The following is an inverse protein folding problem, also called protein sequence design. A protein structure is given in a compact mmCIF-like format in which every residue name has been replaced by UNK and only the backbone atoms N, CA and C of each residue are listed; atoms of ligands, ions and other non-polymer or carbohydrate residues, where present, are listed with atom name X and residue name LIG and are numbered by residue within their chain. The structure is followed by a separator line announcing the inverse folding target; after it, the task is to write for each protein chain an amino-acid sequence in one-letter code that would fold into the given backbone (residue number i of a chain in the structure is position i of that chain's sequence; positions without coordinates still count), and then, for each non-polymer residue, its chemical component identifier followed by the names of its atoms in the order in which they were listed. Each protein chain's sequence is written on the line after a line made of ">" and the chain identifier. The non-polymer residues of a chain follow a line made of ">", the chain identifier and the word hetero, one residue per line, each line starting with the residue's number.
data_IF_575313003881
#
_entry.id   IF_575313003881
#
_cell.length_a   1.000
_cell.length_b   1.000
_cell.length_c   1.000
_cell.angle_alpha   90.00
_cell.angle_beta   90.00
_cell.angle_gamma   90.00
#
_symmetry.space_group_name_H-M   'P 1'
#
loop_
_entity.id
_entity.type
_entity.pdbx_description
1 polymer ?
#
# COMPACT_ATOMS: atom_id res chain seq x y z
N UNK A 1 24.25 45.66 9.51
CA UNK A 1 23.81 44.83 10.71
C UNK A 1 22.36 44.50 9.77
N UNK A 2 22.48 43.38 8.46
CA UNK A 2 21.17 43.32 7.74
C UNK A 2 20.85 41.93 8.03
N UNK A 3 20.61 41.24 8.78
CA UNK A 3 20.08 39.64 8.57
C UNK A 3 19.45 39.17 9.66
N UNK A 4 18.63 39.99 10.26
CA UNK A 4 17.46 39.70 10.71
C UNK A 4 15.79 39.89 10.36
N UNK A 5 15.59 40.46 9.24
CA UNK A 5 14.61 40.66 8.50
C UNK A 5 14.20 39.68 7.50
N UNK A 6 15.14 38.79 7.18
CA UNK A 6 15.08 37.28 6.08
C UNK A 6 14.14 36.32 6.80
N UNK A 7 14.35 36.24 7.95
CA UNK A 7 13.66 35.05 8.78
C UNK A 7 12.24 35.03 8.98
N UNK A 8 11.31 36.43 8.62
CA UNK A 8 10.14 36.65 9.11
C UNK A 8 9.27 36.39 7.60
N UNK A 9 9.98 36.59 6.46
CA UNK A 9 9.49 36.22 5.30
C UNK A 9 9.55 34.84 5.09
N UNK A 10 10.79 34.32 5.22
CA UNK A 10 11.32 32.53 5.09
C UNK A 10 10.56 31.71 6.01
N UNK A 11 9.67 32.13 7.16
CA UNK A 11 8.85 31.12 8.06
C UNK A 11 7.59 31.25 7.44
N UNK A 12 7.04 32.29 6.61
CA UNK A 12 5.94 31.91 5.77
C UNK A 12 5.82 31.01 4.62
N UNK A 13 7.01 31.10 3.82
CA UNK A 13 7.50 30.60 2.73
C UNK A 13 7.50 29.22 3.01
N UNK A 14 8.20 28.73 3.92
CA UNK A 14 8.39 27.46 4.20
C UNK A 14 6.79 26.84 4.90
N UNK A 15 6.00 27.91 5.53
CA UNK A 15 5.05 27.16 5.92
C UNK A 15 3.65 27.20 4.67
N UNK A 16 3.86 27.31 3.77
CA UNK A 16 3.37 27.44 2.16
C UNK A 16 4.00 26.25 1.67
N UNK A 17 5.21 26.31 1.55
CA UNK A 17 5.66 25.03 1.16
C UNK A 17 5.38 23.53 1.56
N UNK A 18 4.99 23.58 3.07
CA UNK A 18 4.88 22.62 3.77
C UNK A 18 2.88 22.29 3.37
N UNK A 19 2.13 22.97 3.13
CA UNK A 19 0.81 22.80 2.57
C UNK A 19 1.17 22.06 1.09
N UNK A 20 1.78 22.79 0.38
CA UNK A 20 1.74 22.47 -1.41
C UNK A 20 2.36 20.92 -1.29
N UNK A 21 3.44 20.62 -0.45
CA UNK A 21 3.99 19.09 0.04
C UNK A 21 3.31 18.20 0.20
N UNK A 22 2.37 18.96 1.09
CA UNK A 22 1.11 17.98 2.02
C UNK A 22 0.31 17.77 0.67
N UNK A 23 -0.29 18.68 -0.13
CA UNK A 23 -0.89 18.38 -0.88
C UNK A 23 -0.81 17.79 -2.02
N UNK A 24 0.16 17.83 -2.88
CA UNK A 24 1.30 16.80 -3.39
C UNK A 24 1.16 15.40 -3.04
N UNK A 25 0.99 15.10 -1.72
CA UNK A 25 1.32 13.90 -1.30
C UNK A 25 -0.18 13.29 -0.86
N UNK A 26 -1.22 14.61 -0.96
CA UNK A 26 -2.58 13.57 -0.81
C UNK A 26 -2.97 13.47 -2.27
N UNK A 27 -2.45 13.87 -3.76
CA UNK A 27 -2.22 13.40 -4.51
C UNK A 27 -1.21 12.15 -5.01
N UNK A 28 -0.13 12.09 -4.21
CA UNK A 28 0.74 11.01 -4.73
C UNK A 28 1.00 10.38 -3.67
N UNK A 29 0.10 10.11 -2.53
CA UNK A 29 0.03 9.04 -1.25
C UNK A 29 -0.55 8.03 -2.34
N UNK A 30 -0.21 7.28 -2.96
CA UNK A 30 -0.36 5.95 -3.98
C UNK A 30 -1.68 5.19 -2.99
N UNK A 31 -2.98 5.61 -3.90
CA UNK A 31 -3.42 3.67 -4.05
C UNK A 31 -2.69 2.87 -3.08
N UNK A 32 -2.16 2.79 -1.92
CA UNK A 32 -1.87 1.51 -1.10
C UNK A 32 -3.63 0.98 -0.82
N UNK A 33 -4.12 1.24 -1.99
CA UNK A 33 -4.54 -0.10 -2.45
C UNK A 33 -3.45 -1.20 -2.58
N UNK A 34 -2.50 -1.96 -1.87
CA UNK A 34 -2.78 -3.10 -1.45
C UNK A 34 -3.37 -3.77 -1.98
N UNK A 35 -4.42 -3.69 -2.42
CA UNK A 35 -5.35 -4.40 -3.00
C UNK A 35 -6.05 -4.82 -4.61
N UNK A 36 -4.52 -4.02 -5.35
CA UNK A 36 -4.15 -3.98 -6.62
C UNK A 36 -2.94 -5.09 -6.83
N UNK A 37 -2.61 -5.82 -5.75
CA UNK A 37 -2.03 -7.01 -6.44
C UNK A 37 -2.94 -8.76 -6.14
N UNK A 38 -4.38 -8.52 -6.14
CA UNK A 38 -5.05 -9.69 -6.30
C UNK A 38 -5.72 -9.81 -7.49
N UNK A 39 -4.93 -9.10 -8.54
CA UNK A 39 -5.35 -9.61 -9.74
C UNK A 39 -4.64 -10.38 -10.40
N UNK A 40 -5.21 -11.65 -10.53
CA UNK A 40 -5.08 -13.17 -11.73
C UNK A 40 -4.61 -13.88 -11.58
N UNK A 41 -2.64 -13.59 -11.14
CA UNK A 41 -1.99 -14.94 -11.27
C UNK A 41 -1.52 -16.04 -10.06
N UNK A 42 -2.03 -15.30 -9.16
CA UNK A 42 -1.58 -16.47 -8.46
C UNK A 42 -2.95 -17.26 -7.30
N UNK A 43 -2.89 -18.70 -7.75
CA UNK A 43 -4.10 -19.51 -7.32
C UNK A 43 -3.85 -19.52 -5.74
N UNK A 44 -2.97 -19.87 -5.29
CA UNK A 44 -2.21 -20.20 -3.79
C UNK A 44 -3.07 -18.84 -3.24
N UNK A 45 -3.30 -17.71 -3.60
CA UNK A 45 -3.59 -16.23 -2.97
C UNK A 45 -5.04 -16.47 -3.05
N UNK A 46 -5.67 -17.02 -4.02
CA UNK A 46 -7.04 -17.10 -3.79
C UNK A 46 -7.55 -18.25 -2.79
N UNK A 47 -6.83 -19.88 -3.08
CA UNK A 47 -7.04 -20.66 -1.97
C UNK A 47 -6.84 -20.20 -0.48
N UNK A 48 -5.58 -18.94 -0.03
CA UNK A 48 -5.45 -18.40 1.38
C UNK A 48 -6.84 -17.21 1.63
N UNK A 49 -7.36 -16.46 0.87
CA UNK A 49 -8.03 -15.99 0.78
C UNK A 49 -9.70 -16.49 1.10
N UNK A 50 -9.93 -17.87 0.91
CA UNK A 50 -10.77 -19.20 0.86
C UNK A 50 -10.99 -19.44 2.14
N UNK A 51 -9.83 -19.67 2.66
CA UNK A 51 -9.25 -20.10 3.92
C UNK A 51 -9.28 -19.15 5.11
N UNK A 52 -9.02 -17.90 5.30
CA UNK A 52 -9.44 -16.99 5.85
C UNK A 52 -10.91 -16.75 5.82
N UNK A 53 -11.40 -16.85 4.93
CA UNK A 53 -13.32 -16.76 5.12
C UNK A 53 -13.58 -18.11 5.77
N UNK A 54 -12.58 -19.05 6.35
CA UNK A 54 -13.53 -20.24 7.02
C UNK A 54 -14.33 -21.16 5.78
N UNK A 55 -14.26 -20.55 4.63
CA UNK A 55 -15.28 -21.13 3.19
C UNK A 55 -14.59 -22.54 3.21
N UNK A 56 -13.20 -22.94 3.49
CA UNK A 56 -12.61 -24.45 3.15
C UNK A 56 -11.88 -24.57 4.08
N UNK A 57 -11.57 -25.91 4.70
CA UNK A 57 -10.90 -26.39 6.10
C UNK A 57 -9.45 -26.85 5.97
N UNK A 58 -8.99 -26.73 6.70
CA UNK A 58 -7.22 -27.08 6.84
C UNK A 58 -6.48 -27.84 6.12
N UNK A 59 -7.44 -29.10 5.79
CA UNK A 59 -7.27 -30.56 4.89
C UNK A 59 -7.18 -29.90 3.43
N UNK A 60 -8.79 -29.47 3.09
CA UNK A 60 -8.35 -29.13 1.57
C UNK A 60 -7.83 -27.87 1.59
N UNK A 61 -7.19 -27.27 2.19
CA UNK A 61 -6.24 -25.96 2.39
C UNK A 61 -4.77 -26.78 1.33
N UNK A 62 -4.36 -28.08 2.22
CA UNK A 62 -3.34 -28.31 2.53
C UNK A 62 -3.00 -29.68 1.20
N UNK A 63 -4.39 -30.14 1.06
CA UNK A 63 -4.61 -30.77 -0.53
C UNK A 63 -4.25 -29.50 -1.94
N UNK A 64 -5.42 -28.66 -1.89
CA UNK A 64 -5.03 -27.93 -3.06
C UNK A 64 -3.84 -27.20 -3.42
N UNK A 65 -2.92 -26.82 -2.01
CA UNK A 65 -1.50 -26.31 -2.04
C UNK A 65 -0.74 -27.62 -2.18
N UNK A 66 -0.52 -28.69 -2.21
CA UNK A 66 0.11 -29.54 -2.93
C UNK A 66 -0.04 -30.23 -3.95
N UNK A 67 -1.15 -30.09 -4.93
CA UNK A 67 -1.44 -29.64 -6.40
C UNK A 67 -0.84 -29.22 -6.67
N UNK A 68 -1.00 -27.65 -6.31
CA UNK A 68 -0.40 -26.31 -7.19
C UNK A 68 0.99 -26.63 -7.08
N UNK A 69 1.54 -27.19 -6.02
CA UNK A 69 3.01 -27.38 -6.03
C UNK A 69 3.53 -28.22 -6.65
N UNK A 70 2.67 -29.32 -7.63
CA UNK A 70 3.17 -30.09 -7.93
C UNK A 70 2.86 -29.93 -9.78
N UNK A 71 2.08 -28.46 -10.13
CA UNK A 71 2.09 -28.24 -11.19
C UNK A 71 3.44 -27.27 -12.29
N UNK A 72 4.35 -27.19 -11.08
CA UNK A 72 5.84 -26.61 -11.48
C UNK A 72 6.93 -27.07 -11.85
#
# INVERSE_FOLDING_TARGET
>A
MFYRDGIFWGMHLIWWAIWFVLLAWIFFAPSSSTYQEIEGDDPLMLLKMRFAQGEITKEEYEQSKELLKSDD
#
